data_IF_586103826227
#
_entry.id   IF_586103826227
#
_cell.length_a   1.000
_cell.length_b   1.000
_cell.length_c   1.000
_cell.angle_alpha   90.00
_cell.angle_beta   90.00
_cell.angle_gamma   90.00
#
_symmetry.space_group_name_H-M   'P 1'
#
loop_
_entity.id
_entity.type
_entity.pdbx_description
1 polymer ?
#
# COMPACT_ATOMS: atom_id res chain seq x y z
N UNK A 1 -4.95 14.49 -32.82
CA UNK A 1 -3.52 13.69 -32.18
C UNK A 1 -4.23 13.06 -30.83
N UNK A 2 -4.20 11.78 -30.69
CA UNK A 2 -4.47 10.82 -29.76
C UNK A 2 -3.55 10.45 -28.94
N UNK A 3 -3.42 10.82 -27.84
CA UNK A 3 -2.55 10.39 -26.67
C UNK A 3 -2.73 8.90 -26.61
N UNK A 4 -1.56 8.33 -26.80
CA UNK A 4 -1.57 6.89 -26.45
C UNK A 4 -1.32 7.18 -25.11
N UNK A 5 -1.77 6.76 -23.54
CA UNK A 5 -2.15 6.74 -22.56
C UNK A 5 -1.10 5.56 -22.23
N UNK A 6 0.21 6.12 -21.61
CA UNK A 6 1.47 5.10 -21.28
C UNK A 6 0.95 4.80 -20.22
N UNK A 7 0.83 3.40 -19.78
CA UNK A 7 0.60 3.15 -18.00
C UNK A 7 2.22 4.10 -17.33
N UNK A 8 1.50 4.43 -16.09
CA UNK A 8 2.78 4.78 -15.29
C UNK A 8 3.62 3.74 -15.15
N UNK A 9 4.93 4.19 -15.43
CA UNK A 9 5.92 3.01 -15.42
C UNK A 9 6.02 2.83 -13.73
N UNK A 10 5.99 1.72 -13.12
CA UNK A 10 5.80 0.60 -12.18
C UNK A 10 7.66 0.15 -11.69
N UNK A 11 8.13 0.97 -10.24
CA UNK A 11 9.15 0.69 -10.10
C UNK A 11 9.50 0.10 -8.86
N UNK A 12 9.73 -1.47 -9.07
CA UNK A 12 9.15 -2.19 -7.98
C UNK A 12 11.18 -2.05 -6.58
N UNK A 13 10.55 -1.38 -5.87
CA UNK A 13 11.73 -1.23 -5.16
C UNK A 13 12.62 -2.67 -4.32
N UNK A 14 11.12 -3.79 -4.08
CA UNK A 14 12.23 -5.30 -3.70
C UNK A 14 13.11 -5.28 -4.71
N UNK A 15 13.04 -4.99 -5.60
CA UNK A 15 14.17 -5.58 -6.99
C UNK A 15 15.65 -4.64 -6.80
N UNK A 16 15.12 -3.32 -6.57
CA UNK A 16 16.56 -2.57 -6.40
C UNK A 16 17.02 -2.50 -4.96
N UNK A 17 16.37 -3.26 -4.14
CA UNK A 17 17.03 -3.44 -2.59
C UNK A 17 17.85 -4.89 -2.69
N UNK A 18 17.61 -5.87 -3.19
CA UNK A 18 18.03 -6.82 -3.96
C UNK A 18 19.36 -6.86 -4.68
N UNK A 19 19.64 -6.18 -5.45
CA UNK A 19 20.55 -6.33 -6.04
C UNK A 19 21.53 -4.81 -5.36
N UNK A 20 21.13 -4.24 -4.56
CA UNK A 20 22.16 -3.61 -3.22
C UNK A 20 22.64 -4.48 -2.76
N UNK A 21 21.63 -5.23 -1.92
CA UNK A 21 22.18 -6.76 -1.13
C UNK A 21 22.86 -7.65 -1.54
N UNK A 22 22.72 -7.85 -2.84
CA UNK A 22 24.01 -8.48 -3.79
C UNK A 22 25.12 -7.76 -3.87
N UNK A 23 25.23 -6.98 -3.69
CA UNK A 23 26.37 -5.63 -4.35
C UNK A 23 26.71 -5.67 -5.64
N UNK A 24 25.63 -5.91 -6.49
CA UNK A 24 25.68 -5.94 -7.58
C UNK A 24 25.11 -4.20 -8.14
N UNK A 25 24.73 -3.79 -7.72
CA UNK A 25 24.57 -1.75 -7.28
C UNK A 25 25.35 -1.22 -6.23
N UNK A 26 25.13 0.12 -6.34
CA UNK A 26 25.38 0.59 -5.55
C UNK A 26 24.05 1.68 -4.98
N UNK A 27 23.77 1.83 -3.36
CA UNK A 27 22.35 2.80 -3.09
C UNK A 27 22.37 3.77 -3.82
N UNK A 28 23.38 4.94 -4.22
CA UNK A 28 22.92 6.08 -4.75
C UNK A 28 23.08 5.29 -6.60
N UNK A 29 23.23 4.26 -7.23
CA UNK A 29 22.73 4.04 -8.47
C UNK A 29 21.47 3.50 -8.82
N UNK A 30 20.44 3.48 -8.07
CA UNK A 30 19.32 2.72 -8.44
C UNK A 30 19.09 2.91 -10.13
N UNK A 31 18.76 1.35 -10.63
CA UNK A 31 18.62 1.52 -11.89
C UNK A 31 17.39 1.76 -12.69
N UNK A 32 16.68 2.32 -11.60
CA UNK A 32 15.42 3.46 -12.41
C UNK A 32 16.26 4.85 -12.72
N UNK A 33 17.35 5.01 -12.37
CA UNK A 33 17.94 6.49 -13.44
C UNK A 33 18.43 6.25 -14.48
N UNK A 34 18.81 6.79 -15.31
CA UNK A 34 19.04 6.67 -16.58
C UNK A 34 20.76 6.64 -16.71
N UNK A 35 21.13 7.82 -15.82
CA UNK A 35 22.88 8.10 -15.56
C UNK A 35 22.78 8.31 -13.75
N UNK A 36 22.78 7.71 -13.16
CA UNK A 36 23.05 7.94 -11.39
C UNK A 36 24.22 9.31 -11.66
N UNK A 37 25.19 9.45 -12.33
CA UNK A 37 25.83 10.45 -11.97
C UNK A 37 25.50 11.90 -12.44
N UNK A 38 24.23 12.19 -13.27
CA UNK A 38 23.95 13.22 -13.75
C UNK A 38 23.46 14.28 -12.63
N UNK A 39 23.15 13.72 -11.00
CA UNK A 39 22.94 14.41 -9.85
C UNK A 39 24.04 14.59 -9.42
N UNK A 40 25.28 14.50 -9.37
CA UNK A 40 26.47 15.58 -9.66
C UNK A 40 27.31 16.09 -10.07
N UNK A 41 27.00 15.38 -11.66
CA UNK A 41 27.96 16.01 -12.66
C UNK A 41 26.91 17.09 -13.65
N UNK A 42 25.72 17.19 -13.41
CA UNK A 42 24.75 18.07 -14.15
C UNK A 42 23.80 18.54 -12.89
N UNK A 43 23.77 18.76 -12.08
CA UNK A 43 22.67 19.30 -11.19
C UNK A 43 21.52 20.06 -12.23
N UNK A 44 21.91 20.95 -13.70
CA UNK A 44 20.50 21.50 -13.86
C UNK A 44 19.68 20.66 -14.49
N UNK A 45 20.02 19.21 -15.42
CA UNK A 45 19.90 18.22 -15.87
C UNK A 45 18.95 17.72 -14.85
N UNK A 46 19.32 16.90 -13.60
CA UNK A 46 18.89 16.28 -12.59
C UNK A 46 17.65 17.05 -12.30
N UNK A 47 17.85 18.13 -11.90
CA UNK A 47 16.65 18.68 -11.64
C UNK A 47 15.45 19.32 -12.61
N UNK A 48 15.44 19.60 -14.04
CA UNK A 48 14.86 20.04 -15.03
C UNK A 48 14.59 18.46 -15.91
N UNK A 49 15.09 17.80 -16.04
CA UNK A 49 14.96 16.53 -16.58
C UNK A 49 14.59 15.17 -15.59
N UNK A 50 15.49 14.87 -14.86
CA UNK A 50 15.89 13.37 -14.06
C UNK A 50 14.59 13.50 -12.63
N UNK A 51 14.30 14.44 -12.31
CA UNK A 51 13.34 14.48 -11.35
C UNK A 51 11.82 14.53 -11.96
N UNK A 52 11.77 15.03 -12.84
CA UNK A 52 10.51 15.73 -13.68
C UNK A 52 9.80 14.45 -14.50
N UNK A 53 11.50 13.17 -14.53
CA UNK A 53 10.76 12.10 -15.49
C UNK A 53 10.62 10.93 -14.37
N UNK A 54 11.04 10.82 -13.33
CA UNK A 54 10.44 10.49 -11.66
C UNK A 54 9.58 10.51 -11.00
N UNK A 55 9.07 12.01 -11.03
CA UNK A 55 8.09 11.89 -11.28
C UNK A 55 6.60 11.20 -11.88
N UNK A 56 6.69 10.58 -12.57
CA UNK A 56 6.18 9.83 -13.65
C UNK A 56 5.86 9.07 -13.04
N UNK A 57 6.62 8.10 -12.15
CA UNK A 57 6.36 6.41 -12.04
C UNK A 57 6.19 6.46 -10.88
N UNK A 58 5.73 5.28 -10.60
CA UNK A 58 4.84 4.60 -9.08
C UNK A 58 5.73 3.71 -8.71
N UNK A 59 5.90 3.94 -7.45
CA UNK A 59 6.96 2.91 -6.98
C UNK A 59 5.91 2.26 -5.91
N UNK A 60 6.29 0.77 -6.46
CA UNK A 60 6.24 -0.46 -5.29
C UNK A 60 6.39 -1.01 -4.02
N UNK A 61 6.39 -0.84 -2.46
CA UNK A 61 6.57 -0.90 -1.74
C UNK A 61 6.00 -2.39 -0.96
N UNK A 62 6.59 -3.31 -1.06
CA UNK A 62 5.76 -4.80 -0.68
C UNK A 62 6.29 -5.11 0.64
N UNK A 63 7.21 -4.50 1.25
CA UNK A 63 7.54 -4.81 2.27
C UNK A 63 7.93 -3.63 3.28
N UNK A 64 7.78 -3.98 4.71
CA UNK A 64 8.43 -2.99 5.40
C UNK A 64 10.39 -2.59 5.23
N UNK A 65 11.59 -3.90 4.83
CA UNK A 65 12.47 -3.67 4.07
C UNK A 65 12.29 -2.63 3.04
N UNK A 66 11.34 -2.74 2.17
CA UNK A 66 11.59 -1.79 0.87
C UNK A 66 11.48 -0.47 1.22
N UNK A 67 10.49 -0.32 2.31
CA UNK A 67 10.54 1.27 2.97
C UNK A 67 11.80 1.74 3.63
N UNK A 68 12.04 0.67 4.30
CA UNK A 68 13.58 0.87 5.19
C UNK A 68 14.73 1.47 4.13
N UNK A 69 14.70 0.55 3.23
CA UNK A 69 15.46 0.77 2.11
C UNK A 69 15.05 1.68 1.56
N UNK A 70 13.79 2.64 0.72
CA UNK A 70 13.58 3.50 0.11
C UNK A 70 13.78 4.49 0.84
N UNK A 71 13.33 4.58 2.49
CA UNK A 71 13.67 5.73 3.31
C UNK A 71 15.78 6.17 3.53
N UNK A 72 16.54 5.32 3.40
CA UNK A 72 17.82 5.21 2.98
C UNK A 72 18.34 5.47 1.78
N UNK A 73 17.91 5.50 0.56
CA UNK A 73 17.66 5.59 -0.67
C UNK A 73 17.67 7.46 -0.58
N UNK A 74 16.17 7.86 -0.46
CA UNK A 74 15.71 9.32 -0.18
C UNK A 74 16.62 10.24 0.46
N UNK A 75 17.34 9.70 0.86
CA UNK A 75 18.44 10.08 2.07
C UNK A 75 19.64 10.17 1.82
N UNK A 76 20.20 9.42 0.46
CA UNK A 76 21.36 9.40 0.16
C UNK A 76 21.83 10.95 -0.90
N UNK A 77 22.83 11.34 0.32
CA UNK A 77 23.28 13.03 -0.52
C UNK A 77 23.58 12.92 -2.03
N UNK A 78 24.27 11.84 -2.76
CA UNK A 78 24.38 11.69 -4.34
C UNK A 78 22.97 11.96 -4.64
N UNK A 79 21.66 12.05 -4.24
CA UNK A 79 20.25 11.81 -4.66
C UNK A 79 19.63 13.14 -4.47
N UNK A 80 20.44 13.91 -4.42
CA UNK A 80 19.54 15.43 -3.80
C UNK A 80 18.45 15.49 -4.07
N UNK A 81 17.54 15.87 -3.42
CA UNK A 81 15.66 16.70 -3.46
C UNK A 81 15.18 15.05 -4.49
N UNK A 82 15.78 13.89 -4.53
CA UNK A 82 14.82 12.60 -4.64
C UNK A 82 13.97 12.90 -4.03
N UNK A 83 13.37 12.77 -2.86
CA UNK A 83 11.87 12.82 -2.07
C UNK A 83 10.84 13.21 -2.81
N UNK A 84 11.35 14.81 -3.16
CA UNK A 84 10.31 15.65 -3.69
C UNK A 84 10.06 15.18 -5.45
N UNK A 85 10.75 14.21 -5.44
CA UNK A 85 10.46 13.97 -7.30
C UNK A 85 9.23 12.86 -7.01
N UNK A 86 9.14 11.96 -5.87
CA UNK A 86 7.63 10.65 -5.38
C UNK A 86 6.44 11.52 -5.56
N UNK A 87 5.65 11.13 -6.53
CA UNK A 87 4.50 11.29 -6.47
C UNK A 87 3.77 10.37 -6.48
N UNK A 88 3.91 8.85 -6.86
CA UNK A 88 3.48 8.08 -6.84
C UNK A 88 3.68 6.83 -6.30
N UNK A 89 3.11 6.36 -4.76
CA UNK A 89 3.38 5.21 -4.22
C UNK A 89 2.50 4.24 -4.23
N UNK A 90 2.63 3.18 -4.07
CA UNK A 90 1.88 1.35 -4.17
C UNK A 90 2.25 0.89 -2.79
N UNK A 91 1.16 0.27 -1.92
CA UNK A 91 2.06 -0.82 -1.22
C UNK A 91 0.92 -1.98 -1.82
N UNK A 92 0.90 -2.76 -2.58
CA UNK A 92 0.39 -3.73 -3.56
C UNK A 92 0.48 -4.76 -2.24
N UNK A 93 1.48 -5.08 -1.27
CA UNK A 93 1.20 -5.77 0.10
C UNK A 93 1.11 -5.58 1.42
N UNK A 94 0.06 -4.71 1.30
CA UNK A 94 -0.73 -3.36 2.80
C UNK A 94 -1.05 -4.75 3.41
N UNK A 95 -1.98 -5.41 2.85
CA UNK A 95 -2.47 -6.39 3.64
C UNK A 95 -1.62 -7.09 4.85
N UNK A 96 -0.13 -7.28 4.48
CA UNK A 96 0.63 -8.11 5.04
C UNK A 96 1.14 -7.46 6.30
N UNK A 97 0.92 -6.42 6.60
CA UNK A 97 0.76 -5.39 8.01
C UNK A 97 0.58 -6.23 8.91
N UNK A 98 1.16 -6.58 10.41
CA UNK A 98 0.71 -7.48 11.22
C UNK A 98 -0.38 -6.05 11.96
N UNK A 99 -0.74 -5.11 11.80
CA UNK A 99 -1.40 -4.28 12.32
C UNK A 99 -0.87 -3.59 13.84
N UNK A 100 -1.65 -2.58 14.13
CA UNK A 100 -1.41 -2.01 15.45
C UNK A 100 -1.74 -2.89 16.50
N UNK A 101 -0.98 -3.04 17.31
CA UNK A 101 -0.78 -3.77 18.93
C UNK A 101 -0.16 -3.10 19.58
N UNK A 102 -0.18 -3.05 20.81
CA UNK A 102 0.25 -2.65 22.41
C UNK A 102 2.29 -1.91 21.98
N UNK A 103 2.96 -2.53 21.49
CA UNK A 103 4.03 -2.30 20.72
C UNK A 103 4.25 -1.32 19.40
N UNK A 104 3.04 -0.75 19.07
CA UNK A 104 2.75 -0.24 17.96
C UNK A 104 2.16 0.42 17.73
N UNK A 105 2.15 2.21 17.61
CA UNK A 105 1.57 3.30 17.77
C UNK A 105 0.85 3.82 16.59
N UNK A 106 1.92 3.72 15.40
CA UNK A 106 1.26 3.74 13.71
C UNK A 106 1.67 3.02 13.26
N UNK A 107 1.49 2.96 11.63
CA UNK A 107 1.61 2.69 10.82
C UNK A 107 2.79 3.15 9.63
N UNK A 108 3.59 2.21 10.01
CA UNK A 108 5.19 2.63 9.32
C UNK A 108 5.00 2.80 7.86
N UNK A 109 4.12 2.18 6.88
CA UNK A 109 3.91 2.75 5.60
C UNK A 109 3.00 4.04 5.74
N UNK A 110 2.55 4.45 5.83
CA UNK A 110 1.58 5.65 5.82
C UNK A 110 2.97 6.35 6.59
N UNK A 111 3.25 6.60 7.77
CA UNK A 111 4.25 7.21 8.23
C UNK A 111 5.51 7.92 6.67
N UNK A 112 5.74 6.70 6.40
CA UNK A 112 6.52 6.62 4.80
C UNK A 112 6.08 8.07 3.88
N UNK A 113 4.48 7.44 3.91
CA UNK A 113 3.75 8.24 3.03
C UNK A 113 3.89 9.39 3.00
N UNK A 114 3.86 9.97 4.32
CA UNK A 114 3.30 11.42 5.15
C UNK A 114 5.16 12.51 5.12
N UNK A 115 6.22 11.54 4.46
CA UNK A 115 7.30 12.06 4.78
C UNK A 115 7.50 12.44 3.10
N UNK A 116 6.30 12.40 2.43
CA UNK A 116 6.64 12.90 0.42
C UNK A 116 5.91 13.85 -0.01
N UNK A 117 6.62 14.90 -0.15
CA UNK A 117 5.78 16.22 0.36
C UNK A 117 4.79 16.18 -0.91
N UNK A 118 5.47 15.89 -2.18
CA UNK A 118 4.48 16.22 -3.48
C UNK A 118 4.16 14.55 -3.72
N UNK A 119 3.71 13.88 -2.82
CA UNK A 119 2.82 12.39 -3.48
C UNK A 119 1.77 13.54 -3.75
N UNK A 120 0.74 12.10 -4.86
CA UNK A 120 -0.33 12.54 -5.43
C UNK A 120 -1.47 11.58 -5.58
N UNK A 121 -0.65 10.32 -5.67
CA UNK A 121 -1.01 9.48 -5.90
C UNK A 121 -0.59 8.11 -4.71
N UNK A 122 -1.55 7.43 -3.83
CA UNK A 122 -1.46 6.61 -2.89
C UNK A 122 -2.56 5.50 -3.36
N UNK A 123 -1.77 3.92 -3.18
CA UNK A 123 -2.30 2.59 -3.74
C UNK A 123 -2.28 1.99 -2.11
N UNK A 124 -3.17 1.37 -2.05
CA UNK A 124 -3.51 0.46 -0.62
C UNK A 124 -3.74 -0.76 -0.71
N UNK A 125 -3.46 -2.26 -1.09
CA UNK A 125 -3.89 -3.31 -1.38
C UNK A 125 -4.15 -3.84 -0.22
N UNK A 126 -5.48 -4.39 0.25
CA UNK A 126 -6.08 -5.49 1.25
C UNK A 126 -6.10 -6.64 0.27
N UNK A 127 -6.70 -7.79 1.31
CA UNK A 127 -6.92 -9.24 0.73
C UNK A 127 -8.25 -9.44 1.87
N UNK A 128 -8.90 -10.06 0.91
CA UNK A 128 -9.99 -10.64 1.93
C UNK A 128 -10.34 -11.41 3.37
N UNK A 129 -8.84 -12.19 3.16
CA UNK A 129 -8.29 -13.01 4.89
C UNK A 129 -7.86 -11.93 5.96
N UNK A 130 -7.48 -10.51 5.32
CA UNK A 130 -7.37 -9.61 6.41
C UNK A 130 -8.12 -8.83 6.58
N UNK A 131 -9.48 -9.09 6.06
CA UNK A 131 -10.96 -8.19 6.29
C UNK A 131 -12.02 -9.09 6.82
N UNK A 132 -11.32 -10.23 7.22
CA UNK A 132 -12.79 -11.45 8.31
C UNK A 132 -11.45 -12.06 9.09
N UNK A 133 -12.64 -12.40 10.17
CA UNK A 133 -11.73 -13.33 11.57
C UNK A 133 -12.75 -14.66 11.47
N UNK A 134 -12.56 -15.01 12.65
CA UNK A 134 -13.45 -16.26 12.95
C UNK A 134 -14.70 -16.33 13.41
N UNK A 135 -15.43 -17.17 12.84
CA UNK A 135 -16.38 -17.10 13.26
C UNK A 135 -17.11 -17.47 14.75
N UNK A 136 -16.48 -18.70 15.52
CA UNK A 136 -16.36 -19.45 16.43
C UNK A 136 -15.10 -18.37 17.39
N UNK A 137 -15.82 -18.63 18.73
CA UNK A 137 -14.09 -18.83 19.53
C UNK A 137 -13.81 -19.80 19.22
N UNK A 138 -12.37 -19.74 20.07
CA UNK A 138 -11.59 -20.87 20.13
C UNK A 138 -12.19 -22.11 20.84
N UNK A 139 -13.09 -22.08 21.76
CA UNK A 139 -14.01 -22.76 22.74
C UNK A 139 -15.06 -23.74 21.72
N UNK A 140 -15.53 -22.89 21.11
CA UNK A 140 -16.93 -23.25 20.41
C UNK A 140 -16.15 -23.76 18.99
N UNK A 141 -15.05 -23.48 18.40
CA UNK A 141 -14.42 -24.06 17.29
C UNK A 141 -14.15 -25.60 17.75
N UNK A 142 -12.98 -25.45 19.10
CA UNK A 142 -13.05 -27.07 19.52
C UNK A 142 -14.25 -28.27 19.57
N UNK A 143 -15.11 -27.71 20.20
CA UNK A 143 -16.65 -27.99 20.48
C UNK A 143 -17.26 -28.24 19.32
N UNK A 144 -17.40 -28.08 17.99
CA UNK A 144 -17.78 -28.06 16.39
C UNK A 144 -17.30 -29.54 15.88
N UNK A 145 -15.25 -28.79 15.94
CA UNK A 145 -14.75 -30.40 15.74
C UNK A 145 -14.79 -31.38 15.99
N UNK A 146 -14.67 -31.39 17.48
CA UNK A 146 -15.26 -32.96 18.27
C UNK A 146 -16.73 -33.51 17.74
N UNK A 147 -17.33 -32.57 17.55
CA UNK A 147 -18.50 -33.18 16.81
C UNK A 147 -18.88 -33.25 15.35
N UNK A 148 -17.21 -33.52 15.28
CA UNK A 148 -16.96 -33.98 13.19
C UNK A 148 -17.94 -32.98 12.57
N UNK A 149 -17.96 -31.65 12.60
CA UNK A 149 -18.65 -30.27 12.13
C UNK A 149 -16.98 -29.68 11.15
N UNK A 150 -16.12 -29.82 11.28
CA UNK A 150 -14.92 -29.61 10.95
C UNK A 150 -15.11 -28.17 9.63
N UNK A 151 -15.68 -28.41 8.66
CA UNK A 151 -16.24 -27.36 7.53
C UNK A 151 -16.65 -26.13 8.58
N UNK A 152 -17.78 -26.26 9.33
CA UNK A 152 -18.33 -25.19 9.95
C UNK A 152 -17.56 -24.66 11.08
N UNK A 153 -16.50 -25.64 11.67
CA UNK A 153 -15.13 -24.87 12.73
C UNK A 153 -14.48 -23.78 11.96
N UNK A 154 -13.90 -23.54 10.61
CA UNK A 154 -13.57 -22.99 9.88
C UNK A 154 -14.53 -21.71 9.06
N UNK A 155 -15.61 -21.45 9.68
CA UNK A 155 -16.31 -20.35 9.33
C UNK A 155 -15.89 -19.29 9.46
N UNK A 156 -16.08 -17.75 9.01
CA UNK A 156 -15.26 -16.18 8.92
C UNK A 156 -16.63 -15.82 8.86
N UNK A 157 -16.68 -14.47 9.65
CA UNK A 157 -17.03 -12.99 9.58
C UNK A 157 -16.49 -12.20 8.33
N UNK A 158 -16.83 -11.25 8.36
CA UNK A 158 -16.18 -10.21 7.81
C UNK A 158 -16.11 -9.24 8.88
N UNK A 159 -15.06 -8.31 8.95
CA UNK A 159 -14.79 -7.56 10.54
C UNK A 159 -15.71 -6.14 9.95
N UNK A 160 -16.10 -5.53 11.11
CA UNK A 160 -16.61 -4.05 10.89
C UNK A 160 -15.42 -3.21 10.74
N UNK A 161 -15.54 -2.31 9.54
CA UNK A 161 -14.95 -0.83 9.44
C UNK A 161 -14.13 -0.25 10.06
N UNK A 162 -14.72 -0.12 11.54
CA UNK A 162 -13.92 0.27 12.90
C UNK A 162 -12.86 -0.40 12.79
N UNK A 163 -12.57 -1.76 13.20
CA UNK A 163 -12.27 -2.75 13.70
C UNK A 163 -11.11 -2.71 12.48
N UNK A 164 -11.12 -2.60 11.00
CA UNK A 164 -10.09 -2.69 9.96
C UNK A 164 -9.51 -1.09 10.23
N UNK A 165 -10.09 0.23 10.19
CA UNK A 165 -9.44 1.22 10.69
C UNK A 165 -8.28 1.10 11.51
N UNK A 166 -9.14 0.73 12.89
CA UNK A 166 -8.20 0.70 14.26
C UNK A 166 -6.81 -0.44 13.95
N UNK A 167 -7.26 -1.44 12.80
CA UNK A 167 -5.91 -2.54 12.60
C UNK A 167 -4.94 -1.91 11.97
N UNK A 168 -5.39 -1.48 10.40
CA UNK A 168 -4.32 -0.53 9.67
C UNK A 168 -3.59 0.75 10.13
N UNK A 169 -4.43 1.38 11.14
CA UNK A 169 -4.48 2.79 11.76
C UNK A 169 -4.81 3.58 10.26
N UNK A 170 -6.13 3.21 9.59
CA UNK A 170 -6.26 4.02 8.63
C UNK A 170 -6.55 5.53 8.85
N UNK A 171 -6.69 6.16 9.83
CA UNK A 171 -6.78 7.57 10.12
C UNK A 171 -5.61 8.44 9.66
N UNK A 172 -4.60 7.61 9.58
CA UNK A 172 -3.20 8.27 9.51
C UNK A 172 -3.02 9.00 8.04
N UNK A 173 -4.17 8.13 6.87
CA UNK A 173 -4.15 9.03 5.63
C UNK A 173 -4.75 10.37 6.14
N UNK A 174 -5.39 10.72 6.68
CA UNK A 174 -6.11 12.21 6.78
C UNK A 174 -4.88 12.78 7.05
N UNK A 175 -3.96 12.82 7.78
CA UNK A 175 -3.15 13.63 7.97
C UNK A 175 -1.84 13.83 6.33
N UNK A 176 -1.97 12.81 5.07
CA UNK A 176 -1.56 13.39 4.40
C UNK A 176 -2.03 14.71 3.69
N UNK A 177 -2.86 15.03 4.41
CA UNK A 177 -3.58 16.37 3.95
C UNK A 177 -2.05 17.80 3.90
N UNK A 178 -0.99 17.39 4.29
CA UNK A 178 -0.13 18.09 3.93
C UNK A 178 0.88 18.12 2.79
N UNK A 179 0.81 16.65 2.19
CA UNK A 179 1.41 16.41 0.47
C UNK A 179 0.32 16.79 -0.50
N UNK A 180 0.53 16.47 -1.59
CA UNK A 180 -0.31 17.08 -2.46
C UNK A 180 -1.47 15.77 -3.25
N UNK A 181 -1.75 14.71 -2.45
CA UNK A 181 -2.75 14.00 -2.73
C UNK A 181 -3.62 14.43 -3.28
N UNK A 182 -3.89 13.96 -4.48
CA UNK A 182 -5.25 13.58 -5.21
C UNK A 182 -6.59 12.71 -5.58
N UNK A 183 -5.52 11.23 -5.14
CA UNK A 183 -6.50 10.21 -5.28
C UNK A 183 -5.31 8.96 -4.70
N UNK A 184 -6.56 8.43 -3.81
CA UNK A 184 -6.07 7.56 -3.05
C UNK A 184 -6.83 6.17 -3.74
N UNK A 185 -6.02 4.77 -4.04
CA UNK A 185 -6.42 3.71 -4.76
C UNK A 185 -6.56 2.75 -3.89
N UNK A 186 -8.12 2.40 -3.25
CA UNK A 186 -8.22 0.69 -2.62
C UNK A 186 -7.93 -0.68 -3.73
N UNK A 187 -7.40 -1.19 -3.59
CA UNK A 187 -7.13 -2.73 -4.13
C UNK A 187 -7.47 -3.13 -3.53
N UNK A 188 -8.41 -4.45 -3.71
CA UNK A 188 -9.00 -5.48 -2.76
C UNK A 188 -8.57 -7.06 -3.84
N UNK A 189 -7.91 -7.90 -3.36
CA UNK A 189 -7.78 -9.05 -3.28
C UNK A 189 -8.55 -9.99 -2.64
N UNK A 190 -9.81 -10.31 -4.10
CA UNK A 190 -10.76 -11.20 -3.69
C UNK A 190 -10.62 -12.29 -3.65
N UNK A 191 -10.63 -12.97 -3.08
CA UNK A 191 -10.12 -14.79 -2.84
C UNK A 191 -10.98 -15.28 -2.67
N UNK A 192 -11.28 -16.44 -3.84
CA UNK A 192 -12.33 -17.44 -3.72
C UNK A 192 -12.26 -18.51 -2.26
N UNK A 193 -11.20 -18.83 -1.75
CA UNK A 193 -11.08 -19.19 -0.79
C UNK A 193 -11.15 -19.03 0.26
N UNK A 194 -11.12 -17.84 0.69
CA UNK A 194 -11.55 -17.38 1.68
C UNK A 194 -13.37 -17.11 1.83
N UNK A 195 -13.42 -16.48 0.13
CA UNK A 195 -15.19 -16.21 0.35
C UNK A 195 -15.65 -17.41 0.83
N UNK A 196 -15.29 -18.78 -0.02
CA UNK A 196 -16.25 -20.07 0.14
C UNK A 196 -15.88 -20.20 1.70
N UNK A 197 -15.15 -19.45 3.15
CA UNK A 197 -15.63 -19.79 4.48
C UNK A 197 -16.46 -18.61 4.68
N UNK A 198 -16.55 -17.89 4.30
CA UNK A 198 -17.23 -15.87 4.96
C UNK A 198 -19.33 -16.54 5.02
N UNK A 199 -19.14 -16.22 6.10
CA UNK A 199 -20.72 -17.10 6.44
C UNK A 199 -21.49 -15.43 6.68
N UNK A 200 -20.98 -14.71 7.21
CA UNK A 200 -21.50 -13.26 7.37
C UNK A 200 -20.61 -11.85 7.04
N UNK A 201 -21.42 -11.14 6.44
CA UNK A 201 -20.95 -9.68 5.90
C UNK A 201 -20.82 -10.12 4.37
N UNK A 202 -20.50 -9.06 3.56
CA UNK A 202 -19.32 -9.08 2.23
C UNK A 202 -18.17 -7.87 2.29
N UNK A 203 -16.89 -9.02 1.79
CA UNK A 203 -15.68 -8.17 2.01
C UNK A 203 -15.87 -6.82 1.30
N UNK A 204 -16.78 -7.14 -0.72
CA UNK A 204 -16.77 -5.90 -1.45
C UNK A 204 -17.66 -4.81 -0.25
N UNK A 205 -18.07 -5.10 0.03
CA UNK A 205 -19.51 -3.95 1.05
C UNK A 205 -18.93 -3.52 1.60
N UNK A 206 -17.39 -4.43 2.63
CA UNK A 206 -16.96 -3.29 3.43
C UNK A 206 -15.51 -2.79 2.77
N UNK A 207 -15.05 -3.16 1.79
CA UNK A 207 -14.07 -2.37 0.62
C UNK A 207 -15.46 -0.58 0.38
N UNK A 208 -16.36 -0.95 0.09
CA UNK A 208 -16.99 0.14 -0.58
C UNK A 208 -17.47 1.00 0.91
N UNK A 209 -17.64 0.53 2.22
CA UNK A 209 -17.84 1.56 3.61
C UNK A 209 -16.62 1.51 3.94
N UNK A 210 -15.51 1.34 3.07
CA UNK A 210 -13.86 1.96 3.44
C UNK A 210 -13.68 3.36 2.25
N UNK A 211 -14.39 3.07 1.62
CA UNK A 211 -14.64 3.84 0.07
C UNK A 211 -14.98 5.42 0.73
N UNK A 212 -16.58 5.10 1.17
CA UNK A 212 -17.13 6.11 1.48
C UNK A 212 -16.54 6.80 2.93
N UNK A 213 -15.71 6.12 3.79
CA UNK A 213 -15.52 6.52 5.13
C UNK A 213 -13.98 7.72 4.31
N UNK A 214 -13.26 6.91 3.58
CA UNK A 214 -11.98 8.13 2.95
C UNK A 214 -12.61 9.57 2.18
N UNK A 215 -13.73 9.32 2.06
CA UNK A 215 -14.34 10.34 1.13
C UNK A 215 -14.91 11.26 1.83
N UNK A 216 -15.74 11.02 2.81
CA UNK A 216 -16.43 11.47 3.88
C UNK A 216 -15.33 12.42 4.75
N UNK A 217 -14.17 11.58 4.98
CA UNK A 217 -13.19 12.12 6.02
C UNK A 217 -12.33 13.39 5.23
N UNK A 218 -11.84 13.31 4.30
CA UNK A 218 -10.96 14.13 3.50
C UNK A 218 -11.76 15.10 3.15
N UNK A 219 -12.96 15.35 2.81
CA UNK A 219 -13.78 16.15 2.19
C UNK A 219 -14.41 17.15 4.44
N UNK A 220 -14.40 16.42 5.56
CA UNK A 220 -14.18 16.78 6.56
C UNK A 220 -12.54 17.29 6.92
N UNK A 221 -11.89 17.21 6.20
CA UNK A 221 -10.46 18.12 6.11
C UNK A 221 -9.91 18.92 5.61
N UNK A 222 -11.35 19.27 4.65
CA UNK A 222 -11.16 20.17 3.64
C UNK A 222 -9.61 19.53 2.29
N UNK A 223 -9.76 18.33 2.28
CA UNK A 223 -8.83 18.09 1.27
C UNK A 223 -9.74 17.63 -0.01
N UNK A 224 -9.31 17.40 -0.79
CA UNK A 224 -10.08 16.85 -1.87
C UNK A 224 -9.32 15.69 -2.67
N UNK A 225 -9.67 14.51 -2.44
CA UNK A 225 -9.19 13.22 -2.90
C UNK A 225 -10.18 12.24 -3.59
N UNK A 226 -9.82 11.65 -4.59
CA UNK A 226 -10.70 11.11 -5.61
C UNK A 226 -10.23 9.73 -4.87
N UNK A 227 -11.49 8.73 -4.39
CA UNK A 227 -10.99 7.91 -3.86
C UNK A 227 -11.32 6.34 -4.46
N UNK A 228 -10.88 5.86 -5.13
CA UNK A 228 -11.53 4.70 -6.12
C UNK A 228 -11.15 3.35 -5.43
N UNK A 229 -12.02 2.12 -5.77
CA UNK A 229 -11.85 1.09 -5.20
C UNK A 229 -11.69 0.39 -6.61
N UNK A 230 -11.28 -0.65 -6.81
CA UNK A 230 -10.55 -1.84 -7.30
C UNK A 230 -10.84 -3.53 -6.70
N UNK A 231 -11.42 -4.31 -7.38
CA UNK A 231 -11.78 -5.62 -6.56
C UNK A 231 -11.26 -6.61 -7.81
N UNK A 232 -10.05 -7.02 -7.45
CA UNK A 232 -9.24 -8.00 -8.18
C UNK A 232 -9.70 -9.02 -7.30
N UNK A 233 -9.96 -10.52 -8.44
CA UNK A 233 -10.54 -11.81 -8.03
C UNK A 233 -9.19 -12.45 -8.34
N UNK A 234 -9.06 -13.73 -7.16
CA UNK A 234 -7.69 -14.49 -7.55
C UNK A 234 -8.44 -15.55 -7.56
N UNK A 235 -8.41 -16.44 -8.77
CA UNK A 235 -9.35 -18.12 -8.46
C UNK A 235 -9.06 -18.81 -7.45
N UNK A 236 -9.32 -19.59 -7.21
CA UNK A 236 -9.44 -20.79 -6.16
C UNK A 236 -8.56 -21.66 -7.10
N UNK A 237 -7.50 -22.03 -6.73
CA UNK A 237 -6.81 -23.36 -6.95
C UNK A 237 -6.68 -24.04 -6.00
N UNK A 238 -7.77 -25.60 -5.94
CA UNK A 238 -7.98 -26.52 -5.06
C UNK A 238 -6.57 -27.57 -4.83
#
# INVERSE_FOLDING_TARGET
>A
MTSIATSPTSIIITAERLRVEAGTQLLHQPSFLPDPNVALSNPSDWENTVLPLIATYTFQLESLPDVDFMRALLSCPQLPNLHKAITSIAFPKFYQFAGIRDNRTSNPYLDFAKAMPNLEHLALTLHSAGLTCAGYTEKDRIALENQGWLEESKALKVLRRRDVVAFYKLDDVFELKKTKLKKLTCYLVDSELVDHFVKKGSVVQLLEELREYFEKDFRAVKHEVEVDRIVCSLPYTG
#
